data_IF_568108284096
#
_entry.id   IF_568108284096
#
_cell.length_a   1.000
_cell.length_b   1.000
_cell.length_c   1.000
_cell.angle_alpha   90.00
_cell.angle_beta   90.00
_cell.angle_gamma   90.00
#
_symmetry.space_group_name_H-M   'P 1'
#
loop_
_entity.id
_entity.type
_entity.pdbx_description
1 polymer ?
#
# COMPACT_ATOMS: atom_id res chain seq x y z
N UNK A 1 -28.30 17.00 -19.08
CA UNK A 1 -29.67 16.64 -19.12
C UNK A 1 -29.03 14.84 -18.61
N UNK A 2 -28.16 14.78 -17.82
CA UNK A 2 -27.65 13.15 -18.05
C UNK A 2 -26.82 12.96 -16.49
N UNK A 3 -26.84 14.11 -15.95
CA UNK A 3 -26.38 13.85 -14.30
C UNK A 3 -27.63 13.01 -13.36
N UNK A 4 -28.77 12.67 -13.68
CA UNK A 4 -29.58 12.61 -12.47
C UNK A 4 -29.98 10.55 -13.13
N UNK A 5 -29.00 9.67 -13.44
CA UNK A 5 -29.17 8.78 -13.98
C UNK A 5 -28.39 7.52 -12.74
N UNK A 6 -27.63 8.58 -12.43
CA UNK A 6 -26.95 7.29 -10.83
C UNK A 6 -27.62 7.63 -9.38
N UNK A 7 -28.90 8.24 -9.48
CA UNK A 7 -29.67 8.34 -8.07
C UNK A 7 -30.48 7.58 -8.15
N UNK A 8 -30.79 6.65 -8.74
CA UNK A 8 -32.09 6.06 -8.69
C UNK A 8 -31.89 4.34 -8.39
N UNK A 9 -30.40 3.69 -8.49
CA UNK A 9 -30.03 2.17 -8.19
C UNK A 9 -28.95 1.96 -7.11
N UNK A 10 -29.20 2.90 -5.99
CA UNK A 10 -28.03 2.93 -5.25
C UNK A 10 -29.17 2.37 -4.24
N UNK A 11 -29.48 0.68 -4.26
CA UNK A 11 -30.22 0.55 -3.20
C UNK A 11 -30.69 -0.75 -2.90
N UNK A 12 -30.26 -1.64 -3.40
CA UNK A 12 -30.74 -3.40 -3.05
C UNK A 12 -29.31 -4.53 -3.04
N UNK A 13 -29.15 -3.73 -1.85
CA UNK A 13 -28.19 -5.01 -1.08
C UNK A 13 -27.93 -4.22 0.62
N UNK A 14 -28.29 -4.67 1.60
CA UNK A 14 -28.09 -4.46 2.56
C UNK A 14 -26.92 -4.19 3.67
N UNK A 15 -25.84 -3.85 2.19
CA UNK A 15 -23.93 -3.82 3.01
C UNK A 15 -24.38 -2.65 3.81
N UNK A 16 -23.50 -3.21 4.91
CA UNK A 16 -23.17 -2.20 6.27
C UNK A 16 -22.28 -0.79 5.25
N UNK A 17 -22.58 0.45 5.16
CA UNK A 17 -21.24 1.38 4.61
C UNK A 17 -20.37 1.33 5.92
N UNK A 18 -19.27 1.10 5.05
CA UNK A 18 -18.01 1.35 6.16
C UNK A 18 -17.92 2.06 6.65
N UNK A 19 -17.06 2.58 8.10
CA UNK A 19 -17.03 3.51 8.69
C UNK A 19 -15.16 3.96 8.39
N UNK A 20 -14.85 5.23 8.44
CA UNK A 20 -13.85 6.15 8.39
C UNK A 20 -12.88 5.07 8.90
N UNK A 21 -12.68 4.29 9.58
CA UNK A 21 -11.01 3.21 10.32
C UNK A 21 -11.25 1.96 9.21
N UNK A 22 -12.34 1.25 9.24
CA UNK A 22 -12.56 0.47 8.20
C UNK A 22 -12.27 0.85 6.61
N UNK A 23 -12.95 1.56 6.29
CA UNK A 23 -12.98 2.05 4.93
C UNK A 23 -11.82 2.58 4.50
N UNK A 24 -11.20 3.42 5.09
CA UNK A 24 -10.28 4.53 4.96
C UNK A 24 -8.75 3.83 5.33
N UNK A 25 -8.72 4.55 6.72
CA UNK A 25 -7.80 4.49 7.46
C UNK A 25 -6.73 3.13 7.13
N UNK A 26 -7.75 1.65 7.70
CA UNK A 26 -6.87 0.34 7.62
C UNK A 26 -6.70 -0.04 5.88
N UNK A 27 -7.15 0.47 5.17
CA UNK A 27 -7.04 -0.22 3.67
C UNK A 27 -5.56 0.91 3.30
N UNK A 28 -5.69 1.82 3.83
CA UNK A 28 -4.58 2.88 3.32
C UNK A 28 -3.22 2.02 4.32
N UNK A 29 -3.02 2.83 5.50
CA UNK A 29 -2.08 1.73 6.55
C UNK A 29 -1.51 0.67 5.70
N UNK A 30 -2.40 -0.21 5.51
CA UNK A 30 -1.75 -2.00 5.02
C UNK A 30 -1.10 -1.57 3.90
N UNK A 31 -1.69 -0.55 2.78
CA UNK A 31 -0.91 -1.03 1.44
C UNK A 31 0.38 0.06 1.57
N UNK A 32 0.40 1.45 2.16
CA UNK A 32 1.36 1.63 2.81
C UNK A 32 2.68 0.65 2.92
N UNK A 33 2.47 0.35 4.15
CA UNK A 33 2.95 -0.58 4.98
C UNK A 33 3.00 -2.11 4.64
N UNK A 34 3.74 -2.05 2.99
CA UNK A 34 3.76 -2.91 2.23
C UNK A 34 5.21 -3.79 2.20
N UNK A 35 5.20 -4.29 1.08
CA UNK A 35 6.19 -5.11 0.57
C UNK A 35 7.75 -4.18 1.09
N UNK A 36 7.70 -3.32 0.60
CA UNK A 36 9.18 -1.92 0.98
C UNK A 36 9.35 -1.56 2.70
N UNK A 37 8.29 -1.85 3.57
CA UNK A 37 8.89 -1.61 4.88
C UNK A 37 9.57 -3.16 4.71
N UNK A 38 9.64 -3.99 4.52
CA UNK A 38 9.96 -5.32 4.94
C UNK A 38 11.23 -6.12 4.14
N UNK A 39 11.42 -4.66 3.04
CA UNK A 39 12.24 -6.30 1.76
C UNK A 39 13.58 -5.10 1.54
N UNK A 40 12.87 -3.46 1.60
CA UNK A 40 13.84 -2.55 1.12
C UNK A 40 14.35 -1.39 2.00
N UNK A 41 13.36 -0.91 3.19
CA UNK A 41 13.95 0.09 3.94
C UNK A 41 14.94 -0.41 4.39
N UNK A 42 16.06 -1.77 4.89
CA UNK A 42 17.19 -2.01 5.02
C UNK A 42 18.08 -1.53 4.43
N UNK A 43 17.79 -2.04 2.71
CA UNK A 43 18.80 -1.58 1.87
C UNK A 43 18.59 0.55 1.69
N UNK A 44 17.86 1.14 1.76
CA UNK A 44 17.57 2.17 1.82
C UNK A 44 18.56 3.06 3.09
N UNK A 45 18.45 2.47 4.51
CA UNK A 45 19.54 2.99 5.14
C UNK A 45 20.51 2.61 4.73
N UNK A 46 20.99 1.58 4.31
CA UNK A 46 22.53 0.33 4.08
C UNK A 46 23.16 1.44 3.12
N UNK A 47 22.38 2.20 2.25
CA UNK A 47 22.87 2.72 1.17
C UNK A 47 23.12 4.89 1.36
N UNK A 48 21.71 5.20 2.20
CA UNK A 48 22.02 6.47 2.43
C UNK A 48 22.36 6.46 3.90
N UNK A 49 22.73 5.94 4.66
CA UNK A 49 22.45 6.57 6.39
C UNK A 49 21.34 6.50 6.89
N UNK A 50 21.35 6.87 8.13
CA UNK A 50 20.29 7.47 8.92
C UNK A 50 19.73 8.81 8.44
N UNK A 51 20.51 9.87 8.23
CA UNK A 51 20.44 10.91 8.12
C UNK A 51 19.54 11.33 6.16
N UNK A 52 20.20 10.38 5.44
CA UNK A 52 19.86 10.23 3.88
C UNK A 52 18.44 9.75 3.85
N UNK A 53 18.51 8.32 4.75
CA UNK A 53 16.89 7.75 4.63
C UNK A 53 15.94 8.68 5.06
N UNK A 54 16.43 9.05 6.18
CA UNK A 54 15.40 10.15 6.85
C UNK A 54 14.78 11.70 5.93
N UNK A 55 15.91 12.03 5.02
CA UNK A 55 15.83 12.85 4.13
C UNK A 55 15.07 12.32 2.61
N UNK A 56 15.00 10.66 2.59
CA UNK A 56 14.48 10.34 1.74
C UNK A 56 12.83 10.15 1.87
N UNK A 57 12.45 9.66 3.26
CA UNK A 57 11.65 9.53 3.89
C UNK A 57 10.66 10.76 3.83
N UNK A 58 11.33 11.72 4.41
CA UNK A 58 10.30 13.21 4.47
C UNK A 58 10.32 13.79 3.23
N UNK A 59 10.86 13.59 2.14
CA UNK A 59 10.52 13.56 0.61
C UNK A 59 9.57 13.31 0.21
N UNK A 60 9.74 11.98 0.31
CA UNK A 60 8.71 10.65 -0.18
C UNK A 60 7.32 11.37 0.85
N UNK A 61 7.19 11.57 1.94
CA UNK A 61 6.19 11.84 2.65
C UNK A 61 5.40 13.49 2.71
N UNK A 62 6.59 14.34 2.14
CA UNK A 62 5.82 15.87 1.29
C UNK A 62 5.38 15.36 0.55
N UNK A 63 5.47 15.26 -0.67
CA UNK A 63 4.86 14.22 -1.79
C UNK A 63 3.59 13.52 -1.68
N UNK A 64 3.71 12.73 -0.16
CA UNK A 64 2.19 12.17 -0.30
C UNK A 64 1.22 13.10 0.50
N UNK A 65 1.68 13.58 1.36
CA UNK A 65 0.58 14.69 2.44
C UNK A 65 0.27 15.94 1.60
N UNK A 66 1.07 16.17 0.56
CA UNK A 66 0.67 17.23 -0.61
C UNK A 66 -0.68 16.95 -1.44
N UNK A 67 -0.51 15.31 -1.75
CA UNK A 67 -2.00 14.52 -2.57
C UNK A 67 -2.68 13.90 -1.82
N UNK A 68 -2.43 13.91 -0.59
CA UNK A 68 -3.77 13.80 0.85
C UNK A 68 -4.47 14.50 0.73
N UNK A 69 -3.40 15.69 0.96
CA UNK A 69 -4.73 17.31 1.25
C UNK A 69 -4.98 17.30 0.10
N UNK A 70 -4.47 17.42 -0.89
CA UNK A 70 -5.07 18.14 -2.56
C UNK A 70 -6.72 17.07 -2.63
N UNK A 71 -6.71 15.70 -2.25
CA UNK A 71 -7.89 14.46 -2.00
C UNK A 71 -8.76 15.03 -1.34
N UNK A 72 -8.43 15.86 -0.24
CA UNK A 72 -9.08 15.96 0.87
C UNK A 72 -10.09 17.14 0.63
N UNK A 73 -9.28 18.05 0.05
CA UNK A 73 -9.93 19.53 -0.77
C UNK A 73 -11.13 18.99 -1.53
N UNK A 74 -10.53 18.26 -2.56
CA UNK A 74 -11.97 17.91 -3.21
C UNK A 74 -13.09 16.99 -2.68
N UNK A 75 -12.87 15.73 -1.97
CA UNK A 75 -13.53 15.44 -1.62
C UNK A 75 -14.76 15.41 -0.32
N UNK A 76 -13.91 16.77 0.13
CA UNK A 76 -15.10 17.96 1.35
C UNK A 76 -15.67 18.85 0.18
N UNK A 77 -15.24 18.93 -1.04
CA UNK A 77 -16.19 20.06 -1.45
C UNK A 77 -17.84 18.89 -2.49
N UNK A 78 -17.18 17.87 -2.86
CA UNK A 78 -17.73 17.12 -4.38
C UNK A 78 -18.92 16.23 -3.17
N UNK A 79 -19.93 15.26 -4.19
CA UNK A 79 -20.68 14.79 -3.72
C UNK A 79 -19.87 13.47 -4.03
N UNK A 80 -19.29 12.70 -3.37
CA UNK A 80 -18.61 11.73 -3.45
C UNK A 80 -19.23 10.67 -4.11
N UNK A 81 -19.58 10.16 -5.41
CA UNK A 81 -20.61 8.81 -5.77
C UNK A 81 -19.66 7.82 -5.49
N UNK A 82 -20.64 6.48 -6.32
CA UNK A 82 -19.71 5.03 -6.76
C UNK A 82 -18.74 5.23 -7.79
N UNK A 83 -17.49 5.34 -7.54
CA UNK A 83 -16.69 5.28 -8.41
C UNK A 83 -15.01 5.45 -7.90
N UNK A 84 -15.06 5.47 -6.90
CA UNK A 84 -14.06 5.87 -5.76
C UNK A 84 -13.02 7.05 -6.43
N UNK A 85 -11.35 6.97 -6.56
CA UNK A 85 -10.62 7.66 -6.87
C UNK A 85 -11.35 8.57 -8.02
N UNK A 86 -11.01 7.72 -9.31
CA UNK A 86 -11.48 8.46 -10.74
C UNK A 86 -12.50 9.70 -10.07
N UNK A 87 -13.94 8.77 -9.74
CA UNK A 87 -15.16 9.97 -9.75
C UNK A 87 -15.27 11.49 -9.31
N UNK A 88 -13.83 11.07 -7.83
CA UNK A 88 -14.00 12.23 -7.00
C UNK A 88 -13.49 13.19 -8.40
N UNK A 89 -12.14 12.97 -8.91
CA UNK A 89 -11.48 13.65 -9.60
C UNK A 89 -12.37 14.19 -10.64
N UNK A 90 -12.86 13.20 -11.08
CA UNK A 90 -13.55 13.65 -12.45
C UNK A 90 -14.60 14.58 -12.61
N UNK A 91 -15.48 14.78 -11.31
CA UNK A 91 -16.49 15.33 -11.34
C UNK A 91 -16.00 16.58 -10.79
N UNK A 92 -14.71 17.38 -10.52
CA UNK A 92 -13.89 18.15 -9.76
C UNK A 92 -13.14 19.26 -10.82
N UNK A 93 -12.53 18.07 -11.45
CA UNK A 93 -11.35 18.85 -12.62
C UNK A 93 -12.12 18.37 -13.66
N UNK A 94 -13.49 17.34 -14.33
CA UNK A 94 -13.92 17.20 -15.29
C UNK A 94 -13.39 16.11 -15.84
N UNK A 95 -13.75 15.65 -16.60
CA UNK A 95 -13.46 14.35 -17.32
C UNK A 95 -12.10 13.96 -18.51
N UNK A 96 -11.70 15.07 -18.72
CA UNK A 96 -10.48 14.98 -19.64
C UNK A 96 -8.81 15.00 -18.40
N UNK A 97 -9.24 15.19 -17.44
CA UNK A 97 -8.37 15.52 -16.29
C UNK A 97 -8.16 13.97 -15.53
N UNK A 98 -9.50 13.77 -15.21
CA UNK A 98 -9.89 12.34 -14.91
C UNK A 98 -9.55 11.58 -15.80
N UNK A 99 -9.63 11.39 -16.86
CA UNK A 99 -8.93 10.20 -17.70
C UNK A 99 -7.62 10.43 -18.02
N UNK A 100 -7.28 11.78 -17.94
CA UNK A 100 -5.41 11.73 -18.10
C UNK A 100 -4.64 11.42 -16.44
N UNK A 101 -5.20 11.03 -15.38
CA UNK A 101 -5.17 10.56 -13.92
C UNK A 101 -5.40 9.10 -14.49
N UNK A 102 -6.37 9.11 -14.82
CA UNK A 102 -6.88 7.45 -14.57
C UNK A 102 -6.05 6.38 -15.02
N UNK A 103 -5.57 6.41 -16.24
CA UNK A 103 -5.27 5.88 -17.23
C UNK A 103 -3.86 5.07 -16.83
N UNK A 104 -2.66 6.19 -16.03
CA UNK A 104 -1.45 5.90 -15.28
C UNK A 104 -2.10 5.32 -14.25
N UNK A 105 -2.77 5.64 -13.22
CA UNK A 105 -3.08 4.94 -12.20
C UNK A 105 -3.50 3.69 -12.32
N UNK A 106 -4.56 3.48 -13.40
CA UNK A 106 -4.50 1.69 -13.18
C UNK A 106 -3.43 0.91 -13.90
N UNK A 107 -2.31 1.76 -14.42
CA UNK A 107 -1.11 1.12 -14.97
C UNK A 107 -0.13 0.42 -13.91
N UNK A 108 -0.03 1.52 -12.91
CA UNK A 108 0.75 1.75 -11.64
C UNK A 108 0.06 0.60 -11.12
N UNK A 109 -0.91 0.60 -10.75
CA UNK A 109 -2.04 -0.62 -9.84
C UNK A 109 -1.91 -1.72 -10.47
N UNK A 110 -1.45 -2.30 -12.10
CA UNK A 110 -0.89 -3.38 -12.52
C UNK A 110 0.54 -3.65 -12.25
N UNK A 111 1.13 -2.98 -12.58
CA UNK A 111 2.58 -2.78 -12.15
C UNK A 111 2.72 -3.64 -10.58
N UNK A 112 1.68 -2.37 -9.64
CA UNK A 112 2.36 -2.80 -8.55
C UNK A 112 1.67 -4.27 -8.21
N UNK A 113 0.50 -4.91 -8.55
CA UNK A 113 0.47 -6.22 -8.17
C UNK A 113 1.43 -7.20 -8.79
N UNK A 114 2.30 -7.07 -9.71
CA UNK A 114 3.50 -7.73 -10.04
C UNK A 114 4.48 -7.75 -8.87
N UNK A 115 4.86 -6.58 -8.61
CA UNK A 115 5.69 -5.96 -7.48
C UNK A 115 5.44 -6.41 -5.93
N UNK A 116 4.06 -6.23 -5.49
CA UNK A 116 3.63 -7.32 -4.56
C UNK A 116 3.71 -9.21 -4.49
N UNK A 117 4.06 -9.55 -5.67
CA UNK A 117 3.75 -10.82 -5.91
C UNK A 117 5.07 -11.22 -6.03
N UNK A 118 5.99 -10.60 -6.53
CA UNK A 118 7.15 -11.10 -6.14
C UNK A 118 7.83 -10.73 -4.99
N UNK A 119 7.72 -9.32 -4.07
CA UNK A 119 7.52 -9.42 -2.73
C UNK A 119 7.21 -10.48 -1.65
N UNK A 120 6.30 -11.04 -1.81
CA UNK A 120 5.29 -12.24 -1.56
C UNK A 120 6.40 -13.74 -1.73
N UNK A 121 6.69 -13.75 -3.01
CA UNK A 121 7.84 -14.78 -3.27
C UNK A 121 9.21 -14.34 -2.33
N UNK A 122 9.48 -13.77 -2.38
CA UNK A 122 10.90 -13.52 -1.46
C UNK A 122 10.94 -13.64 -0.42
N UNK A 123 9.97 -13.52 0.18
CA UNK A 123 9.30 -13.91 1.85
C UNK A 123 8.96 -15.65 1.79
N UNK A 124 8.34 -16.21 0.79
CA UNK A 124 7.85 -17.25 0.79
C UNK A 124 9.36 -18.10 0.56
N UNK A 125 10.29 -17.85 -0.03
CA UNK A 125 11.54 -18.90 -0.62
C UNK A 125 12.36 -18.34 0.96
N UNK A 126 11.88 -17.76 1.49
CA UNK A 126 13.03 -17.31 3.18
C UNK A 126 12.53 -18.57 3.89
N UNK A 127 11.32 -19.64 3.96
CA UNK A 127 10.45 -20.52 4.66
C UNK A 127 10.69 -21.64 3.58
N UNK A 128 11.00 -21.65 2.22
CA UNK A 128 10.66 -23.00 1.50
C UNK A 128 11.81 -22.70 0.30
N UNK A 129 13.07 -22.51 0.85
CA UNK A 129 13.97 -22.11 -0.23
C UNK A 129 14.69 -23.08 -1.47
N UNK A 130 14.04 -24.33 -1.03
CA UNK A 130 14.26 -25.19 -2.71
C UNK A 130 12.82 -25.27 -3.76
N UNK A 131 11.93 -24.21 -3.15
CA UNK A 131 10.80 -23.53 -4.69
C UNK A 131 11.50 -22.82 -5.32
N UNK A 132 10.99 -23.33 -6.33
CA UNK A 132 11.02 -22.76 -8.10
C UNK A 132 10.42 -21.59 -7.55
N UNK A 133 11.22 -20.11 -7.78
CA UNK A 133 10.78 -18.61 -7.42
C UNK A 133 9.18 -18.15 -8.68
N UNK A 134 9.77 -18.50 -9.92
CA UNK A 134 8.94 -18.09 -10.92
C UNK A 134 7.86 -19.04 -10.88
N UNK A 135 7.47 -20.17 -9.97
CA UNK A 135 6.20 -20.94 -10.20
C UNK A 135 5.47 -20.45 -8.79
N UNK A 136 6.60 -20.63 -7.80
CA UNK A 136 5.61 -19.37 -6.55
C UNK A 136 4.93 -18.49 -7.09
N UNK A 137 5.44 -17.46 -7.86
CA UNK A 137 5.19 -16.17 -8.35
C UNK A 137 3.72 -16.57 -9.11
N UNK A 138 4.09 -17.09 -10.21
CA UNK A 138 2.65 -17.68 -10.97
C UNK A 138 1.51 -17.96 -10.42
N UNK A 139 1.97 -18.86 -9.56
CA UNK A 139 0.76 -19.95 -8.50
C UNK A 139 -0.44 -18.81 -7.19
N UNK A 140 0.90 -17.54 -6.49
CA UNK A 140 0.35 -16.42 -6.14
C UNK A 140 -0.68 -15.56 -6.75
N UNK A 141 0.20 -15.27 -8.15
CA UNK A 141 -0.91 -14.75 -8.88
C UNK A 141 -2.09 -15.00 -9.54
N UNK A 142 -1.87 -16.18 -9.63
CA UNK A 142 -3.24 -17.46 -10.24
C UNK A 142 -4.33 -17.26 -8.99
N UNK A 143 -3.99 -17.40 -7.63
CA UNK A 143 -4.77 -17.58 -6.32
C UNK A 143 -5.24 -16.01 -5.86
N UNK A 144 -4.15 -15.12 -6.00
CA UNK A 144 -4.82 -13.80 -5.40
C UNK A 144 -5.99 -13.62 -6.51
N UNK A 145 -5.76 -13.73 -7.91
CA UNK A 145 -6.66 -13.32 -8.87
C UNK A 145 -8.06 -14.17 -8.86
N UNK A 146 -7.72 -15.44 -8.64
CA UNK A 146 -9.13 -16.57 -8.50
C UNK A 146 -10.00 -16.03 -7.09
N UNK A 147 -9.21 -15.99 -6.02
CA UNK A 147 -10.13 -15.46 -4.78
C UNK A 147 -10.58 -13.60 -5.10
N UNK A 148 -9.77 -12.54 -6.36
CA UNK A 148 -10.93 -11.89 -6.44
C UNK A 148 -11.99 -12.08 -7.43
N UNK A 149 -11.80 -12.49 -7.91
CA UNK A 149 -13.16 -13.22 -9.37
C UNK A 149 -13.90 -13.26 -8.80
N UNK A 150 -13.53 -14.46 -7.28
CA UNK A 150 -15.14 -15.48 -6.66
C UNK A 150 -15.64 -14.12 -5.68
N UNK A 151 -14.84 -13.43 -4.84
CA UNK A 151 -15.26 -12.21 -4.61
C UNK A 151 -14.38 -11.03 -3.66
N UNK A 152 -14.70 -10.07 -4.76
CA UNK A 152 -14.16 -8.88 -4.30
C UNK A 152 -14.25 -8.49 -2.71
N UNK A 153 -15.53 -8.92 -1.99
CA UNK A 153 -15.40 -8.68 -0.81
C UNK A 153 -14.61 -9.09 0.36
N UNK A 154 -14.08 -10.27 -0.05
CA UNK A 154 -13.30 -10.77 0.93
C UNK A 154 -11.87 -10.41 1.25
N UNK A 155 -11.35 -8.98 0.64
CA UNK A 155 -10.68 -8.29 0.55
C UNK A 155 -10.38 -7.31 2.02
N UNK A 156 -12.17 -6.85 2.34
CA UNK A 156 -12.72 -6.27 3.51
C UNK A 156 -12.18 -6.57 4.63
N UNK A 157 -12.54 -8.27 4.63
CA UNK A 157 -12.31 -9.33 5.53
C UNK A 157 -11.10 -9.20 6.47
N UNK A 158 -10.38 -9.21 5.51
CA UNK A 158 -8.65 -10.16 6.00
C UNK A 158 -7.98 -9.03 6.08
N UNK A 159 -8.44 -7.56 6.06
CA UNK A 159 -7.60 -6.68 6.06
C UNK A 159 -7.36 -6.40 7.96
N UNK A 160 -8.46 -6.70 8.82
CA UNK A 160 -8.34 -6.44 10.11
C UNK A 160 -7.34 -7.55 10.83
N UNK A 161 -7.32 -8.79 10.17
CA UNK A 161 -6.65 -10.05 10.35
C UNK A 161 -4.71 -9.43 9.75
N UNK A 162 -4.72 -9.40 8.79
CA UNK A 162 -3.48 -8.54 8.08
C UNK A 162 -2.90 -7.36 9.01
N UNK A 163 -3.66 -6.66 9.84
CA UNK A 163 -3.25 -5.15 10.69
C UNK A 163 -2.83 -5.62 11.77
N UNK A 164 -3.69 -6.49 12.32
CA UNK A 164 -3.19 -7.25 13.52
C UNK A 164 -1.50 -8.04 13.39
N UNK A 165 -1.69 -8.39 12.04
CA UNK A 165 0.04 -9.27 12.35
C UNK A 165 0.63 -8.43 12.00
N UNK A 166 0.48 -7.17 11.03
CA UNK A 166 1.55 -6.17 10.80
C UNK A 166 2.08 -5.52 12.02
N UNK A 167 0.54 -4.83 12.83
CA UNK A 167 1.15 -4.69 14.14
C UNK A 167 1.79 -5.46 15.24
N UNK A 168 1.71 -6.75 14.99
CA UNK A 168 2.61 -7.62 15.93
C UNK A 168 3.77 -7.58 15.21
N UNK A 169 4.21 -7.38 13.96
CA UNK A 169 5.34 -7.69 13.48
C UNK A 169 6.29 -6.57 13.63
N UNK A 170 5.72 -4.98 14.05
CA UNK A 170 5.87 -3.94 14.36
C UNK A 170 6.69 -4.42 15.70
N UNK A 171 5.61 -4.89 16.81
CA UNK A 171 5.82 -5.05 18.43
C UNK A 171 6.91 -6.11 18.51
N UNK A 172 6.92 -6.90 17.67
CA UNK A 172 8.55 -7.96 17.46
C UNK A 172 9.62 -7.29 16.98
N UNK A 173 9.70 -6.14 16.27
CA UNK A 173 10.53 -5.44 16.04
C UNK A 173 10.90 -4.42 17.28
N UNK A 174 10.31 -3.47 18.19
CA UNK A 174 10.10 -2.84 19.30
C UNK A 174 10.37 -3.87 20.12
N UNK A 175 10.30 -5.00 20.58
CA UNK A 175 10.97 -5.32 21.76
C UNK A 175 12.56 -6.18 21.79
N UNK A 176 12.83 -6.17 20.31
CA UNK A 176 14.43 -6.37 19.98
C UNK A 176 15.49 -5.54 20.71
N UNK A 177 14.78 -4.11 20.17
CA UNK A 177 15.21 -3.09 20.65
C UNK A 177 15.89 -3.14 22.24
N UNK A 178 15.22 -4.10 22.85
CA UNK A 178 15.82 -4.23 24.73
C UNK A 178 16.90 -5.44 24.48
N UNK A 179 17.73 -4.90 25.75
CA UNK A 179 19.30 -6.55 25.71
C UNK A 179 18.08 -7.23 26.68
N UNK A 180 17.46 -8.15 26.13
CA UNK A 180 16.57 -9.45 26.95
C UNK A 180 17.37 -10.71 26.11
N UNK A 181 17.65 -11.55 27.18
CA UNK A 181 17.77 -13.04 26.80
C UNK A 181 18.80 -13.80 26.33
N UNK A 182 19.74 -12.23 26.56
CA UNK A 182 21.15 -12.89 25.90
C UNK A 182 21.49 -12.50 24.90
N UNK A 183 20.10 -11.27 23.93
CA UNK A 183 20.73 -10.30 22.99
C UNK A 183 20.78 -9.03 23.20
N UNK A 184 22.12 -8.49 22.81
CA UNK A 184 22.56 -7.40 23.25
C UNK A 184 21.78 -6.19 22.99
N UNK A 185 20.65 -6.64 22.29
CA UNK A 185 19.74 -5.27 21.45
C UNK A 185 20.40 -3.88 20.50
N UNK A 186 19.73 -2.84 20.38
CA UNK A 186 20.39 -2.17 19.65
C UNK A 186 21.71 -1.68 19.46
N UNK A 187 22.95 -1.60 19.58
CA UNK A 187 24.21 -1.70 19.57
C UNK A 187 25.18 -1.27 18.52
N UNK A 188 24.76 -0.87 17.37
CA UNK A 188 25.23 0.14 16.42
C UNK A 188 25.30 1.28 16.37
N UNK A 189 26.61 2.19 16.19
CA UNK A 189 26.84 3.58 16.28
C UNK A 189 25.85 3.84 14.57
N UNK A 190 24.85 4.68 14.67
CA UNK A 190 24.06 4.70 13.14
C UNK A 190 25.34 6.04 12.65
N UNK A 191 25.80 5.21 11.21
CA UNK A 191 25.84 6.16 10.49
C UNK A 191 25.14 7.61 9.91
N UNK A 192 25.04 8.90 9.71
CA UNK A 192 24.37 9.37 9.63
C UNK A 192 24.50 9.85 8.05
N UNK A 193 25.46 10.11 7.54
CA UNK A 193 25.32 10.04 5.94
C UNK A 193 25.84 8.88 5.25
N UNK A 194 25.38 8.27 4.55
CA UNK A 194 25.97 6.83 4.00
C UNK A 194 26.63 7.59 2.59
N UNK A 195 27.30 6.56 1.97
CA UNK A 195 28.02 6.55 0.64
C UNK A 195 27.47 6.34 -0.67
N UNK A 196 26.14 5.85 -0.55
CA UNK A 196 25.48 5.67 -2.12
C UNK A 196 25.85 4.68 -2.66
N UNK A 197 26.52 3.89 -1.85
CA UNK A 197 27.69 2.53 -2.92
C UNK A 197 26.79 1.52 -4.12
N UNK A 198 25.82 0.99 -3.32
CA UNK A 198 24.95 0.55 -4.95
C UNK A 198 23.83 1.33 -5.77
N UNK A 199 23.79 2.48 -5.25
CA UNK A 199 22.48 3.39 -5.85
C UNK A 199 22.64 4.88 -5.34
N UNK A 200 22.60 5.87 -6.16
CA UNK A 200 22.75 7.23 -6.20
C UNK A 200 21.29 7.92 -5.11
N UNK A 201 21.06 9.06 -4.70
CA UNK A 201 19.95 9.40 -3.96
C UNK A 201 18.53 9.16 -4.95
N UNK A 202 18.43 9.23 -5.67
CA UNK A 202 17.05 9.39 -7.08
C UNK A 202 16.94 7.92 -7.51
N UNK A 203 17.90 7.26 -6.91
CA UNK A 203 18.01 5.76 -7.27
C UNK A 203 17.31 5.26 -6.20
N UNK A 204 17.64 5.60 -5.14
CA UNK A 204 17.48 5.05 -4.08
C UNK A 204 15.95 5.52 -3.42
N UNK A 205 16.02 6.81 -3.91
CA UNK A 205 14.33 7.34 -3.45
C UNK A 205 13.35 6.87 -4.53
N UNK A 206 13.71 6.18 -5.66
CA UNK A 206 12.58 5.83 -7.05
C UNK A 206 12.41 4.10 -5.89
N UNK A 207 13.50 3.25 -5.69
CA UNK A 207 13.37 2.43 -4.76
C UNK A 207 12.71 2.41 -3.92
N UNK A 208 12.52 3.44 -2.75
CA UNK A 208 11.81 3.60 -1.43
C UNK A 208 10.27 4.13 -2.20
N UNK A 209 9.80 5.27 -3.11
CA UNK A 209 8.49 5.69 -2.78
C UNK A 209 7.76 4.94 -3.47
N UNK A 210 7.22 3.54 -3.86
CA UNK A 210 6.29 2.92 -3.85
C UNK A 210 6.07 2.70 -2.07
N UNK A 211 6.34 2.92 -1.30
CA UNK A 211 6.30 2.53 0.07
C UNK A 211 5.02 3.92 0.33
N UNK A 212 4.99 4.45 0.19
CA UNK A 212 4.17 5.90 0.23
C UNK A 212 2.96 6.16 -0.59
N UNK A 213 3.17 5.20 -1.94
CA UNK A 213 1.75 5.65 -2.97
C UNK A 213 0.39 4.81 -2.80
N UNK A 214 0.02 4.05 -1.56
CA UNK A 214 -1.22 3.25 -1.55
C UNK A 214 -2.43 4.17 -0.87
N UNK A 215 -1.84 5.09 -0.74
CA UNK A 215 -3.31 6.31 -0.61
C UNK A 215 -4.65 5.95 -1.29
N UNK A 216 -4.23 5.86 -2.76
CA UNK A 216 -5.22 5.38 -3.74
C UNK A 216 -6.52 4.40 -3.49
N UNK A 217 -5.30 3.31 -2.71
CA UNK A 217 -6.77 1.90 -2.59
C UNK A 217 -7.56 2.54 -1.71
N UNK A 218 -6.75 3.16 -0.17
CA UNK A 218 -8.29 3.29 1.04
C UNK A 218 -9.68 4.33 0.35
N UNK A 219 -9.26 5.00 -1.15
CA UNK A 219 -10.22 6.37 -1.34
C UNK A 219 -10.66 5.17 -2.59
N UNK A 220 -10.67 4.81 -3.06
CA UNK A 220 -11.48 3.26 -3.97
C UNK A 220 -12.73 3.03 -3.36
N UNK A 221 -12.73 2.98 -2.14
CA UNK A 221 -13.64 2.30 -1.43
C UNK A 221 -14.78 3.73 -0.91
N UNK A 222 -14.54 4.71 -1.71
CA UNK A 222 -15.33 5.97 -0.99
C UNK A 222 -17.03 5.38 -1.29
N UNK A 223 -17.17 5.38 -2.12
CA UNK A 223 -18.62 4.76 -2.41
C UNK A 223 -19.56 3.91 -1.68
N UNK A 224 -18.94 3.44 -0.40
CA UNK A 224 -19.50 2.38 0.11
C UNK A 224 -19.25 2.55 1.77
N UNK A 225 -18.46 4.08 2.05
CA UNK A 225 -18.70 5.02 3.37
C UNK A 225 -19.79 5.16 3.66
N UNK A 226 -19.94 5.65 4.95
CA UNK A 226 -20.52 5.88 5.56
C UNK A 226 -20.99 7.22 5.38
N UNK A 227 -19.75 8.40 5.48
CA UNK A 227 -19.64 9.94 5.06
C UNK A 227 -18.24 10.05 5.00
N UNK A 228 -18.33 9.72 3.27
CA UNK A 228 -17.25 10.05 2.62
C UNK A 228 -16.57 11.03 2.84
N UNK A 229 -17.32 12.48 3.00
CA UNK A 229 -16.87 14.15 3.14
C UNK A 229 -15.73 14.19 4.15
N UNK A 230 -16.18 13.37 5.01
CA UNK A 230 -15.23 13.12 6.44
C UNK A 230 -14.22 12.55 6.54
N UNK A 231 -15.13 11.18 6.59
CA UNK A 231 -13.61 9.80 6.50
C UNK A 231 -12.81 9.81 5.46
N UNK A 232 -13.06 10.07 4.04
CA UNK A 232 -11.69 10.38 3.49
C UNK A 232 -10.26 11.75 3.74
N UNK A 233 -10.51 12.57 4.39
CA UNK A 233 -9.88 13.43 4.68
C UNK A 233 -8.96 12.71 6.08
N UNK A 234 -10.06 12.11 6.87
CA UNK A 234 -9.32 12.07 8.45
C UNK A 234 -8.89 10.47 8.17
N UNK A 235 -9.40 10.08 7.62
CA UNK A 235 -8.72 8.45 7.18
C UNK A 235 -6.87 8.68 6.43
N UNK A 236 -7.20 9.33 5.14
CA UNK A 236 -5.74 9.28 4.43
C UNK A 236 -4.89 10.31 5.40
N UNK A 237 -5.54 11.06 5.55
CA UNK A 237 -3.68 11.72 6.71
C UNK A 237 -3.88 11.23 7.85
N UNK A 238 -4.77 11.03 8.71
CA UNK A 238 -4.62 9.96 10.08
C UNK A 238 -3.49 8.54 9.33
N UNK A 239 -3.39 7.98 8.51
CA UNK A 239 -2.80 6.78 7.85
C UNK A 239 -1.43 7.35 7.71
N UNK A 240 -1.23 8.66 6.42
CA UNK A 240 -0.18 9.25 6.18
C UNK A 240 0.56 9.27 7.29
N UNK A 241 0.02 10.12 8.69
CA UNK A 241 1.10 10.57 9.93
C UNK A 241 1.33 9.52 10.10
N UNK A 242 0.84 8.00 10.57
CA UNK A 242 0.69 7.22 11.40
C UNK A 242 2.21 6.43 10.29
N UNK A 243 2.05 5.93 9.56
CA UNK A 243 3.15 5.45 8.64
C UNK A 243 4.47 5.49 8.73
N UNK A 244 4.66 7.46 8.31
CA UNK A 244 5.41 8.59 8.44
C UNK A 244 6.67 8.19 10.12
N UNK A 245 5.37 8.19 10.88
CA UNK A 245 6.20 7.88 12.08
C UNK A 245 7.02 6.55 12.00
N UNK A 246 6.14 5.72 11.67
CA UNK A 246 6.76 4.00 11.81
C UNK A 246 7.76 3.75 10.75
N UNK A 247 7.86 4.39 9.41
CA UNK A 247 9.21 4.90 8.89
C UNK A 247 10.50 5.36 9.23
N UNK A 248 10.26 6.38 10.08
CA UNK A 248 11.13 7.07 10.54
C UNK A 248 11.78 6.09 11.70
N UNK A 249 10.61 5.67 12.57
CA UNK A 249 11.00 4.78 13.81
C UNK A 249 11.63 3.60 13.53
N UNK A 250 11.15 3.27 12.25
CA UNK A 250 11.72 1.81 11.85
C UNK A 250 13.60 1.99 11.28
N UNK A 251 13.98 3.11 10.03
CA UNK A 251 14.84 3.93 9.35
C UNK A 251 16.51 4.11 10.80
N UNK A 252 15.53 4.82 11.99
CA UNK A 252 16.48 4.80 13.44
C UNK A 252 16.80 3.41 13.46
N UNK A 253 15.65 2.49 13.87
CA UNK A 253 15.60 0.81 14.22
C UNK A 253 16.89 0.07 13.62
N UNK A 254 17.07 0.62 12.10
CA UNK A 254 17.75 -0.43 11.30
C UNK A 254 19.13 -0.21 11.14
N UNK A 255 19.65 1.15 11.56
CA UNK A 255 20.42 1.89 11.19
C UNK A 255 21.64 1.81 12.86
N UNK A 256 20.41 1.33 14.14
CA UNK A 256 20.99 0.85 14.75
C UNK A 256 21.46 -0.73 14.91
N UNK A 257 20.24 -1.46 13.93
CA UNK A 257 20.37 -2.80 14.28
C UNK A 257 21.68 -3.70 13.24
N UNK A 258 21.93 -3.10 12.52
CA UNK A 258 23.35 -3.69 11.60
C UNK A 258 24.01 -2.77 11.10
N UNK A 259 24.92 -2.95 10.99
CA UNK A 259 25.87 -2.43 9.55
C UNK A 259 25.98 -2.45 8.36
N UNK A 260 25.89 -1.11 7.61
CA UNK A 260 25.65 -0.58 6.76
C UNK A 260 25.61 -1.62 5.26
N UNK A 261 27.01 -2.28 5.28
CA UNK A 261 27.09 -3.57 4.71
C UNK A 261 25.88 -4.68 4.58
N UNK A 262 25.74 -4.78 5.47
CA UNK A 262 24.35 -6.10 6.01
C UNK A 262 23.32 -6.07 5.35
N UNK A 263 22.71 -4.44 6.10
CA UNK A 263 21.69 -3.52 5.52
C UNK A 263 21.23 -3.35 4.33
N UNK A 264 22.64 -3.76 3.07
CA UNK A 264 22.98 -3.59 1.83
C UNK A 264 21.94 -5.16 0.84
N UNK A 265 23.16 -5.88 1.58
CA UNK A 265 22.86 -7.02 1.12
C UNK A 265 22.13 -8.26 1.73
N UNK A 266 21.79 -7.63 2.60
CA UNK A 266 20.27 -8.73 3.42
C UNK A 266 19.20 -8.32 3.43
N UNK A 267 18.03 -8.29 2.18
CA UNK A 267 17.34 -7.64 2.12
C UNK A 267 16.02 -7.91 3.08
N UNK A 268 16.30 -8.97 3.95
CA UNK A 268 15.29 -9.51 4.34
C UNK A 268 16.17 -9.55 6.39
N UNK A 269 16.77 -8.54 6.63
CA UNK A 269 17.44 -8.44 8.05
C UNK A 269 16.58 -8.11 8.89
N UNK A 270 15.14 -7.47 8.85
CA UNK A 270 14.31 -7.01 9.57
C UNK A 270 13.59 -9.12 10.44
N UNK A 271 13.41 -10.05 9.42
CA UNK A 271 13.60 -11.67 10.18
C UNK A 271 14.67 -11.95 10.98
N UNK A 272 15.64 -11.50 10.95
CA UNK A 272 16.99 -11.85 11.28
C UNK A 272 17.11 -11.01 12.82
N UNK A 273 16.53 -9.91 13.09
CA UNK A 273 17.07 -9.09 13.92
C UNK A 273 15.62 -9.12 14.65
N UNK A 274 14.69 -9.54 14.22
CA UNK A 274 13.38 -9.67 15.52
C UNK A 274 13.10 -10.42 16.17
N UNK A 275 12.64 -10.05 17.24
CA UNK A 275 12.23 -10.88 18.61
C UNK A 275 11.69 -12.00 17.99
N UNK A 276 10.65 -11.72 17.38
CA UNK A 276 10.32 -13.40 16.69
C UNK A 276 10.42 -12.93 15.18
N UNK A 277 11.32 -13.83 14.89
CA UNK A 277 11.34 -13.93 13.28
C UNK A 277 9.75 -14.32 12.36
N UNK A 278 8.72 -15.45 12.91
CA UNK A 278 7.78 -15.89 12.31
C UNK A 278 6.91 -14.41 11.95
N UNK A 279 7.35 -13.40 13.08
CA UNK A 279 5.90 -12.62 13.37
C UNK A 279 5.95 -11.74 11.85
N UNK A 280 7.24 -11.84 11.62
CA UNK A 280 7.83 -10.39 10.30
C UNK A 280 7.78 -11.11 8.79
N UNK A 281 8.28 -12.55 9.38
CA UNK A 281 7.64 -13.41 7.71
C UNK A 281 6.00 -13.54 7.83
N UNK A 282 5.28 -13.57 8.95
CA UNK A 282 3.74 -13.47 8.49
C UNK A 282 3.09 -12.40 8.30
N UNK A 283 4.12 -11.18 8.91
CA UNK A 283 3.33 -9.61 8.31
C UNK A 283 4.03 -9.33 6.79
N UNK A 284 4.93 -9.92 6.52
CA UNK A 284 5.65 -9.85 5.19
C UNK A 284 4.58 -10.14 3.88
N UNK A 285 4.08 -11.99 4.24
CA UNK A 285 3.16 -12.48 3.44
C UNK A 285 1.85 -11.86 3.67
N UNK A 286 1.50 -11.69 4.71
CA UNK A 286 -0.25 -10.87 4.73
C UNK A 286 0.20 -9.70 4.01
N UNK A 287 0.68 -8.92 4.52
CA UNK A 287 0.96 -7.43 4.16
C UNK A 287 0.98 -7.19 2.21
N UNK A 288 2.28 -8.22 1.74
CA UNK A 288 2.41 -8.28 0.54
C UNK A 288 0.99 -8.66 -0.92
N UNK A 289 0.40 -10.16 -0.06
CA UNK A 289 -0.72 -10.61 -0.38
C UNK A 289 -1.79 -9.82 -0.06
N UNK A 290 -2.11 -9.14 0.82
CA UNK A 290 -3.50 -8.17 1.39
C UNK A 290 -3.31 -6.61 -0.12
N UNK A 291 -2.03 -6.18 0.01
CA UNK A 291 -1.31 -5.35 -1.08
C UNK A 291 -1.65 -5.58 -2.74
N UNK A 292 -1.17 -7.24 -3.01
CA UNK A 292 -1.86 -7.59 -4.34
C UNK A 292 -3.27 -7.36 -4.38
N UNK A 293 -3.83 -8.57 -3.26
CA UNK A 293 -5.55 -8.31 -3.75
C UNK A 293 -6.01 -6.78 -3.59
N UNK A 294 -5.72 -5.81 -3.63
CA UNK A 294 -6.20 -4.45 -3.01
C UNK A 294 -6.30 -3.82 -4.05
N UNK A 295 -4.77 -3.83 -4.92
CA UNK A 295 -4.39 -2.98 -6.05
C UNK A 295 -5.33 -4.66 -7.21
N UNK A 296 -5.40 -5.48 -7.35
CA UNK A 296 -6.01 -6.47 -8.42
C UNK A 296 -7.94 -6.24 -8.09
N UNK A 297 -8.10 -5.59 -7.32
CA UNK A 297 -9.64 -5.14 -6.62
C UNK A 297 -9.41 -3.76 -7.38
N UNK A 298 -8.99 -2.91 -7.11
CA UNK A 298 -8.59 -1.27 -7.45
C UNK A 298 -8.49 -0.99 -9.17
N UNK A 299 -7.96 -1.72 -9.66
CA UNK A 299 -7.46 -1.26 -11.28
C UNK A 299 -8.84 -1.47 -12.05
N UNK A 300 -9.44 -2.86 -11.64
CA UNK A 300 -10.53 -2.57 -13.00
C UNK A 300 -11.55 -2.12 -12.74
N UNK A 301 -11.81 -1.34 -11.27
CA UNK A 301 -12.81 -0.55 -11.03
C UNK A 301 -12.30 1.05 -11.71
N UNK A 302 -10.89 1.59 -11.82
CA UNK A 302 -10.54 2.40 -12.61
C UNK A 302 -10.77 2.32 -14.01
N UNK A 303 -10.37 1.63 -14.76
CA UNK A 303 -10.91 1.29 -15.90
C UNK A 303 -12.50 0.86 -16.26
N UNK A 304 -12.87 0.39 -15.52
CA UNK A 304 -14.75 0.75 -15.85
C UNK A 304 -15.04 2.05 -14.99
N UNK A 305 -14.50 2.87 -14.32
CA UNK A 305 -14.93 4.36 -14.33
C UNK A 305 -15.05 4.77 -15.52
N UNK A 306 -13.50 4.61 -16.00
CA UNK A 306 -13.38 5.22 -17.37
C UNK A 306 -14.13 5.09 -18.60
N UNK A 307 -14.41 3.77 -18.73
CA UNK A 307 -15.38 3.29 -19.52
C UNK A 307 -17.14 3.75 -19.52
N UNK A 308 -17.41 3.84 -17.96
CA UNK A 308 -18.76 4.43 -18.25
C UNK A 308 -18.67 5.86 -18.52
N UNK A 309 -17.74 6.62 -18.63
CA UNK A 309 -17.75 7.64 -19.51
C UNK A 309 -17.49 7.97 -20.86
N UNK A 310 -17.54 7.20 -21.84
CA UNK A 310 -17.18 6.84 -22.65
C UNK A 310 -15.50 7.49 -23.18
N UNK A 311 -14.34 7.03 -22.71
CA UNK A 311 -13.45 7.57 -22.51
C UNK A 311 -12.19 7.00 -23.38
N UNK A 312 -12.54 5.76 -22.83
CA UNK A 312 -11.87 3.87 -23.50
C UNK A 312 -12.50 3.63 -24.65
N UNK A 313 -11.80 3.40 -25.85
CA UNK A 313 -11.91 2.64 -26.85
C UNK A 313 -12.76 1.48 -26.02
N UNK A 314 -13.74 1.01 -26.75
CA UNK A 314 -14.53 -0.54 -26.34
C UNK A 314 -15.07 -0.22 -25.03
N UNK A 315 -15.84 1.18 -24.55
CA UNK A 315 -16.27 1.21 -23.18
C UNK A 315 -17.34 0.42 -22.87
N UNK A 316 -18.31 0.35 -24.17
CA UNK A 316 -19.79 -0.76 -23.83
C UNK A 316 -19.24 -2.23 -23.56
N UNK A 317 -17.84 -3.19 -23.60
CA UNK A 317 -17.28 -3.94 -23.06
C UNK A 317 -16.87 -3.80 -21.47
N UNK A 318 -16.10 -2.37 -21.39
CA UNK A 318 -15.32 -2.60 -20.02
C UNK A 318 -16.04 -1.91 -19.11
N UNK A 319 -17.40 -1.12 -19.49
CA UNK A 319 -18.16 -1.25 -18.34
C UNK A 319 -19.54 -1.81 -17.80
N UNK A 320 -19.53 -3.07 -18.24
CA UNK A 320 -20.11 -4.17 -17.86
C UNK A 320 -20.12 -4.78 -16.74
N UNK A 321 -20.96 -4.36 -15.29
CA UNK A 321 -20.59 -5.19 -14.13
C UNK A 321 -21.24 -6.83 -14.60
N UNK A 322 -20.84 -7.79 -13.73
CA UNK A 322 -21.58 -9.35 -13.37
C UNK A 322 -22.64 -8.90 -12.42
N UNK A 323 -23.55 -10.10 -12.43
CA UNK A 323 -24.91 -9.80 -11.74
C UNK A 323 -24.26 -9.73 -10.26
N UNK A 324 -22.60 -9.87 -9.28
CA UNK A 324 -22.76 -9.58 -8.10
C UNK A 324 -22.08 -8.27 -7.86
N UNK A 325 -21.54 -7.40 -8.47
CA UNK A 325 -21.01 -6.22 -8.72
C UNK A 325 -19.54 -6.25 -9.06
#
# INVERSE_FOLDING_TARGET
>A
MKLNFMSSRASASGDRKFGMFAGVFTPTVLTILGAIMYLRTGWVVGNAGLGGAIAIILLAHIITVSTGLAVSSVATNTRVGAGGAFAIISQSLGLEVGGSVGIPLFLAQCISVALYVLAFTEAWLRIFPNHPDGLVAILTFVLVFAIVYISAQFTSRTQFIILFIVGFSLFAILLASFPIEGRPGLTETPVFWGEFQDANFWQTFAVFFPAVTGIMVGISLSGSLREPRRDIPIGTMSAIGVTMVIYLSLAYWLARAAPMDVLRENTTILVDKAFYDWAILAGMLGATFSSALGSLVAAPRVIQALALYDILPFSDRLSRESGDG
#
